data_IF_430097733125
#
_entry.id   IF_430097733125
#
_cell.length_a   1.000
_cell.length_b   1.000
_cell.length_c   1.000
_cell.angle_alpha   90.00
_cell.angle_beta   90.00
_cell.angle_gamma   90.00
#
_symmetry.space_group_name_H-M   'P 1'
#
loop_
_entity.id
_entity.type
_entity.pdbx_description
1 polymer ?
#
# COMPACT_ATOMS: atom_id res chain seq x y z
N UNK A 1 -31.53 41.89 -28.97
CA UNK A 1 -31.78 41.92 -30.64
C UNK A 1 -31.80 40.77 -31.12
N UNK A 2 -32.42 39.58 -31.35
CA UNK A 2 -32.69 38.84 -32.04
C UNK A 2 -31.61 37.47 -32.55
N UNK A 3 -31.88 36.62 -31.93
CA UNK A 3 -32.32 35.10 -32.29
C UNK A 3 -31.33 35.00 -33.68
N UNK A 4 -30.88 33.35 -33.47
CA UNK A 4 -30.55 33.08 -34.61
C UNK A 4 -30.71 31.08 -34.18
N UNK A 5 -31.96 30.95 -34.60
CA UNK A 5 -32.77 29.36 -34.24
C UNK A 5 -31.84 28.56 -35.95
N UNK A 6 -31.24 27.89 -35.26
CA UNK A 6 -31.03 26.60 -36.57
C UNK A 6 -32.23 25.05 -36.61
N UNK A 7 -32.79 24.95 -37.40
CA UNK A 7 -33.46 23.83 -37.57
C UNK A 7 -32.88 22.72 -38.46
N UNK A 8 -33.01 21.32 -37.70
CA UNK A 8 -34.10 20.01 -38.42
C UNK A 8 -33.10 19.52 -38.83
N UNK A 9 -32.70 17.87 -38.82
CA UNK A 9 -32.88 17.01 -40.04
C UNK A 9 -33.41 15.83 -39.20
N UNK A 10 -34.23 15.47 -39.08
CA UNK A 10 -34.84 14.14 -38.36
C UNK A 10 -34.66 13.28 -40.34
N UNK A 11 -34.07 12.12 -39.78
CA UNK A 11 -34.17 11.03 -40.25
C UNK A 11 -34.69 9.87 -40.17
N UNK A 12 -36.14 9.83 -40.26
CA UNK A 12 -37.00 8.19 -40.02
C UNK A 12 -36.81 7.35 -41.49
N UNK A 13 -36.08 5.92 -40.78
CA UNK A 13 -36.16 5.27 -41.64
C UNK A 13 -37.11 3.72 -40.86
N UNK A 14 -38.12 3.75 -41.65
CA UNK A 14 -39.30 3.05 -41.72
C UNK A 14 -38.35 1.62 -42.74
N UNK A 15 -38.37 0.46 -41.84
CA UNK A 15 -38.77 -0.64 -42.39
C UNK A 15 -39.89 -1.91 -41.95
N UNK A 16 -40.38 -2.44 -42.92
CA UNK A 16 -41.84 -2.67 -42.62
C UNK A 16 -41.23 -4.51 -41.85
N UNK A 17 -42.43 -5.10 -41.47
CA UNK A 17 -42.46 -6.02 -40.49
C UNK A 17 -42.75 -6.80 -41.58
N UNK A 18 -42.52 -8.43 -41.21
CA UNK A 18 -42.39 -9.71 -41.97
C UNK A 18 -43.06 -10.83 -41.02
N UNK A 19 -44.19 -11.03 -41.19
CA UNK A 19 -45.06 -12.12 -40.01
C UNK A 19 -45.17 -13.14 -41.11
N UNK A 20 -44.50 -14.58 -40.28
CA UNK A 20 -45.25 -15.95 -41.14
C UNK A 20 -45.31 -16.58 -39.31
N UNK A 21 -45.98 -17.72 -39.34
CA UNK A 21 -46.55 -18.31 -37.85
C UNK A 21 -46.00 -19.70 -37.92
N UNK A 22 -46.50 -20.03 -36.66
CA UNK A 22 -46.80 -21.23 -35.93
C UNK A 22 -45.96 -22.21 -35.62
N UNK A 23 -45.67 -23.13 -34.71
CA UNK A 23 -44.80 -23.96 -34.41
C UNK A 23 -45.33 -23.95 -32.58
N UNK A 24 -45.96 -24.72 -31.96
CA UNK A 24 -46.27 -24.93 -30.89
C UNK A 24 -45.69 -26.19 -30.35
N UNK A 25 -44.13 -26.20 -29.47
CA UNK A 25 -43.78 -27.37 -29.12
C UNK A 25 -44.08 -26.71 -27.71
N UNK A 26 -45.43 -27.55 -27.08
CA UNK A 26 -44.59 -27.60 -25.66
C UNK A 26 -43.54 -28.62 -25.22
N UNK A 27 -42.43 -28.21 -24.54
CA UNK A 27 -41.64 -29.17 -23.76
C UNK A 27 -41.41 -28.45 -22.31
N UNK A 28 -41.34 -29.58 -21.10
CA UNK A 28 -41.07 -29.22 -20.15
C UNK A 28 -39.87 -28.81 -19.99
N UNK A 29 -39.12 -28.24 -19.49
CA UNK A 29 -37.80 -27.80 -18.60
C UNK A 29 -37.89 -27.60 -17.24
N UNK A 30 -37.66 -28.65 -16.55
CA UNK A 30 -37.30 -28.52 -15.56
C UNK A 30 -36.25 -27.48 -14.95
N UNK A 31 -36.60 -26.44 -13.93
CA UNK A 31 -35.41 -25.18 -13.84
C UNK A 31 -34.66 -26.31 -12.52
N UNK A 32 -33.57 -26.15 -13.62
CA UNK A 32 -32.07 -26.64 -13.07
C UNK A 32 -31.32 -25.62 -12.43
N UNK A 33 -31.29 -24.95 -11.06
CA UNK A 33 -30.39 -24.17 -11.16
C UNK A 33 -28.68 -24.25 -11.82
N UNK A 34 -28.59 -23.20 -12.97
CA UNK A 34 -27.37 -23.41 -13.35
C UNK A 34 -26.30 -22.53 -12.00
N UNK A 35 -26.17 -23.69 -11.37
CA UNK A 35 -24.73 -23.43 -10.70
C UNK A 35 -23.22 -23.84 -11.52
N UNK A 36 -23.07 -22.70 -12.25
CA UNK A 36 -21.45 -22.48 -12.60
C UNK A 36 -20.57 -22.52 -11.67
N UNK A 37 -19.63 -23.82 -11.42
CA UNK A 37 -18.84 -23.81 -10.40
C UNK A 37 -18.13 -22.19 -10.51
N UNK A 38 -18.31 -21.22 -9.77
CA UNK A 38 -17.26 -20.23 -9.16
C UNK A 38 -15.81 -20.88 -9.41
N UNK A 39 -14.81 -20.89 -10.49
CA UNK A 39 -13.69 -21.48 -10.63
C UNK A 39 -13.08 -21.03 -8.97
N UNK A 40 -12.81 -21.58 -8.17
CA UNK A 40 -12.05 -21.36 -7.05
C UNK A 40 -10.53 -20.91 -7.51
N UNK A 41 -9.62 -19.64 -7.20
CA UNK A 41 -9.03 -19.07 -7.66
C UNK A 41 -7.59 -20.06 -7.49
N UNK A 42 -6.65 -19.79 -8.20
CA UNK A 42 -5.62 -20.87 -8.11
C UNK A 42 -5.12 -21.17 -7.05
N UNK A 43 -5.09 -22.01 -6.33
CA UNK A 43 -4.01 -22.12 -5.00
C UNK A 43 -2.76 -21.32 -5.46
N UNK A 44 -2.37 -20.83 -4.40
CA UNK A 44 -1.47 -19.41 -4.49
C UNK A 44 -2.00 -18.51 -5.06
N UNK A 45 -2.97 -17.69 -5.10
CA UNK A 45 -3.92 -16.87 -5.29
C UNK A 45 -4.13 -15.53 -4.21
N UNK A 46 -3.16 -15.00 -3.60
CA UNK A 46 -3.98 -13.72 -2.86
C UNK A 46 -4.73 -12.50 -2.74
N UNK A 47 -5.95 -12.18 -2.49
CA UNK A 47 -6.63 -11.01 -3.06
C UNK A 47 -6.98 -9.99 -1.94
N UNK A 48 -6.30 -8.73 -1.95
CA UNK A 48 -6.58 -7.61 -1.25
C UNK A 48 -7.59 -6.51 -1.98
N UNK A 49 -8.72 -6.00 -0.96
CA UNK A 49 -9.28 -5.15 -1.28
C UNK A 49 -9.61 -3.61 -1.22
N UNK A 50 -9.97 -2.82 -1.62
CA UNK A 50 -10.30 -1.49 -0.41
C UNK A 50 -11.21 -0.76 -1.48
N UNK A 51 -11.37 0.16 -1.16
CA UNK A 51 -12.49 1.11 -1.51
C UNK A 51 -11.29 2.29 -0.77
N UNK A 52 -11.49 3.46 -1.82
CA UNK A 52 -10.50 4.63 -1.76
C UNK A 52 -11.86 6.14 -1.34
N UNK A 53 -11.44 6.74 -0.57
CA UNK A 53 -12.95 7.78 0.47
C UNK A 53 -11.89 9.16 0.25
N UNK A 54 -13.02 10.18 -0.04
CA UNK A 54 -12.33 11.13 0.42
C UNK A 54 -12.58 11.53 1.91
N UNK A 55 -12.12 12.94 2.42
CA UNK A 55 -12.49 13.08 3.49
C UNK A 55 -13.76 13.22 4.20
N UNK A 56 -14.84 13.67 3.82
CA UNK A 56 -16.12 13.57 3.78
C UNK A 56 -16.61 12.39 3.72
N UNK A 57 -16.06 10.96 3.18
CA UNK A 57 -16.41 10.06 3.09
C UNK A 57 -16.85 9.46 1.77
N UNK A 58 -17.03 10.73 0.88
CA UNK A 58 -17.73 10.28 -0.96
C UNK A 58 -16.53 9.01 -1.30
N UNK A 59 -17.02 8.03 -2.05
CA UNK A 59 -15.94 7.24 -2.66
C UNK A 59 -15.52 7.22 -3.68
N UNK A 60 -14.29 7.22 -3.75
CA UNK A 60 -13.07 7.75 -4.80
C UNK A 60 -13.24 6.68 -6.12
N UNK A 61 -12.14 6.01 -5.44
CA UNK A 61 -12.00 4.70 -6.44
C UNK A 61 -12.16 3.29 -5.81
N UNK A 62 -12.06 2.18 -6.47
CA UNK A 62 -11.68 1.04 -6.11
C UNK A 62 -10.42 0.26 -6.13
N UNK A 63 -9.86 -0.46 -5.74
CA UNK A 63 -8.33 -0.88 -5.62
C UNK A 63 -8.43 -2.46 -5.85
N UNK A 64 -7.69 -3.15 -6.02
CA UNK A 64 -7.54 -4.69 -5.83
C UNK A 64 -6.43 -4.90 -6.08
N UNK A 65 -5.67 -5.64 -5.05
CA UNK A 65 -4.55 -6.44 -5.32
C UNK A 65 -3.42 -7.88 -5.76
N UNK A 66 -3.89 -8.24 -6.22
CA UNK A 66 -3.97 -9.90 -6.83
C UNK A 66 -2.50 -10.08 -6.38
N UNK A 67 -1.82 -11.04 -5.72
CA UNK A 67 -0.72 -10.85 -5.05
C UNK A 67 -0.66 -12.78 -5.61
N UNK A 68 0.14 -13.13 -6.84
CA UNK A 68 0.70 -14.12 -7.44
C UNK A 68 1.93 -14.11 -8.22
N UNK A 69 2.78 -15.68 -7.80
CA UNK A 69 4.20 -15.19 -8.97
C UNK A 69 5.13 -14.68 -8.81
N UNK A 70 4.91 -13.91 -6.75
CA UNK A 70 6.51 -13.74 -6.23
C UNK A 70 6.07 -11.60 -6.39
N UNK A 71 4.84 -11.90 -6.54
CA UNK A 71 4.59 -9.91 -7.01
C UNK A 71 3.20 -9.83 -6.71
N UNK A 72 2.49 -8.24 -6.27
CA UNK A 72 1.35 -8.09 -6.60
C UNK A 72 0.94 -7.21 -7.58
N UNK A 73 -0.27 -7.49 -8.32
CA UNK A 73 -0.98 -6.75 -9.28
C UNK A 73 -1.83 -6.08 -8.97
N UNK A 74 -1.70 -4.42 -8.95
CA UNK A 74 -2.06 -3.25 -8.28
C UNK A 74 -3.85 -2.85 -9.55
N UNK A 75 -4.81 -3.06 -9.44
CA UNK A 75 -5.67 -2.79 -10.22
C UNK A 75 -6.55 -1.59 -9.37
N UNK A 76 -6.62 -0.21 -9.81
CA UNK A 76 -7.24 0.75 -9.82
C UNK A 76 -8.48 1.37 -10.37
N UNK A 77 -9.31 2.03 -10.02
CA UNK A 77 -10.13 2.46 -10.89
C UNK A 77 -11.34 3.46 -10.22
N UNK A 78 -11.19 4.47 -10.60
CA UNK A 78 -12.52 5.62 -9.71
C UNK A 78 -13.71 5.26 -10.14
N UNK A 79 -14.66 5.67 -9.46
CA UNK A 79 -15.83 5.85 -9.70
C UNK A 79 -16.33 6.83 -10.14
N UNK A 80 -17.68 6.89 -11.27
CA UNK A 80 -18.30 7.96 -12.20
C UNK A 80 -18.36 9.42 -11.36
N UNK A 81 -17.12 9.71 -10.56
CA UNK A 81 -17.23 11.34 -9.92
C UNK A 81 -16.06 12.18 -9.94
N UNK A 82 -16.17 13.18 -10.79
CA UNK A 82 -15.16 13.99 -10.59
C UNK A 82 -14.53 14.99 -9.71
N UNK A 83 -13.78 13.68 -8.19
CA UNK A 83 -13.90 14.82 -7.15
C UNK A 83 -11.83 14.66 -7.26
N UNK A 84 -11.46 13.78 -8.34
CA UNK A 84 -10.07 14.38 -8.46
C UNK A 84 -9.81 15.01 -9.72
N UNK A 85 -8.91 15.84 -9.74
CA UNK A 85 -8.89 16.61 -10.77
C UNK A 85 -7.99 16.31 -11.64
N UNK A 86 -8.05 16.51 -12.90
CA UNK A 86 -7.27 15.82 -14.64
C UNK A 86 -5.55 16.42 -14.21
N UNK A 87 -5.05 15.30 -14.03
CA UNK A 87 -3.73 15.11 -14.20
C UNK A 87 -2.49 13.66 -13.36
N UNK A 88 -1.47 14.13 -13.25
CA UNK A 88 -0.97 12.96 -12.22
C UNK A 88 -1.27 13.19 -10.74
N UNK A 89 -1.69 11.81 -10.03
CA UNK A 89 -1.56 12.26 -8.66
C UNK A 89 -0.73 11.25 -7.86
N UNK A 90 0.07 11.24 -6.91
CA UNK A 90 0.33 10.23 -6.21
C UNK A 90 0.05 9.10 -6.18
N UNK A 91 0.64 7.95 -5.98
CA UNK A 91 -0.59 6.65 -5.07
C UNK A 91 0.87 5.84 -4.40
N UNK A 92 0.18 5.86 -3.01
CA UNK A 92 1.41 5.60 -2.40
C UNK A 92 0.37 4.62 -1.17
N UNK A 93 1.29 3.26 -0.60
CA UNK A 93 0.70 2.60 0.29
C UNK A 93 1.21 3.02 1.34
N UNK A 94 0.18 3.30 2.37
CA UNK A 94 0.95 4.06 3.93
C UNK A 94 1.00 3.16 5.01
N UNK A 95 1.77 3.32 6.24
CA UNK A 95 2.09 2.62 7.17
C UNK A 95 1.52 1.84 8.29
N UNK A 96 -0.02 2.46 8.02
CA UNK A 96 -1.11 2.49 8.88
C UNK A 96 -2.39 2.38 8.56
N UNK A 97 -3.05 1.24 8.57
CA UNK A 97 -4.43 0.99 8.38
C UNK A 97 -5.48 1.47 8.83
N UNK A 98 -5.30 3.29 8.86
CA UNK A 98 -5.93 3.87 9.02
C UNK A 98 -6.43 5.13 7.63
N UNK A 99 -7.79 5.65 7.77
CA UNK A 99 -7.76 6.86 6.76
C UNK A 99 -9.09 7.80 7.69
N UNK A 100 -8.66 8.43 8.50
CA UNK A 100 -9.23 9.34 9.23
C UNK A 100 -9.27 10.61 9.16
N UNK A 101 -9.78 11.16 8.67
CA UNK A 101 -10.29 13.24 8.74
C UNK A 101 -9.86 13.96 9.45
N UNK A 102 -9.00 14.72 9.05
CA UNK A 102 -8.12 15.95 10.32
C UNK A 102 -7.57 14.98 11.38
N UNK A 103 -7.00 14.32 10.86
CA UNK A 103 -6.18 13.62 11.87
C UNK A 103 -4.39 14.08 12.06
N UNK A 104 -4.01 13.13 13.23
CA UNK A 104 -2.76 13.74 13.38
C UNK A 104 -1.34 12.20 13.13
N UNK A 105 -0.54 12.25 13.07
CA UNK A 105 0.61 11.50 12.26
C UNK A 105 1.03 10.69 13.20
N UNK A 106 1.40 9.92 13.72
CA UNK A 106 1.90 8.89 14.53
C UNK A 106 3.24 9.98 15.49
N UNK A 107 3.69 10.56 14.45
CA UNK A 107 5.13 10.71 14.87
C UNK A 107 4.99 12.51 15.42
N UNK A 108 3.36 13.07 15.59
CA UNK A 108 2.97 14.26 15.95
C UNK A 108 2.63 15.28 14.43
N UNK A 109 2.27 16.65 15.15
CA UNK A 109 2.44 17.93 13.71
C UNK A 109 0.99 18.31 14.16
N UNK A 110 0.66 19.26 12.74
CA UNK A 110 -0.73 19.39 12.49
C UNK A 110 -1.32 18.47 12.00
N UNK A 111 -2.82 18.71 12.36
CA UNK A 111 -4.05 17.71 11.88
C UNK A 111 -4.36 18.12 10.29
N UNK A 112 -4.27 17.14 9.60
CA UNK A 112 -4.85 16.83 8.38
C UNK A 112 -5.36 15.91 8.26
N UNK A 113 -5.86 15.65 6.77
CA UNK A 113 -6.56 14.22 6.18
C UNK A 113 -5.74 13.42 5.87
N UNK A 114 -6.38 12.59 6.62
CA UNK A 114 -5.47 11.13 6.78
C UNK A 114 -4.34 10.64 6.79
N UNK A 115 -3.93 11.86 7.95
CA UNK A 115 -2.49 11.75 8.53
C UNK A 115 -1.97 10.63 9.54
N UNK A 116 -3.08 10.21 10.01
CA UNK A 116 -2.91 8.99 11.43
C UNK A 116 -2.23 7.64 10.51
N UNK A 117 -2.62 7.78 9.11
CA UNK A 117 -2.09 7.15 8.10
C UNK A 117 -0.46 6.48 7.94
N UNK A 118 0.00 7.54 8.94
CA UNK A 118 1.79 7.99 8.58
C UNK A 118 1.98 8.30 7.44
N UNK A 119 3.67 7.82 7.68
CA UNK A 119 4.25 7.82 6.47
C UNK A 119 4.34 6.64 4.94
N UNK A 120 5.05 6.68 3.79
CA UNK A 120 5.14 5.76 3.37
C UNK A 120 5.30 4.46 3.70
N UNK A 121 4.61 3.15 3.28
CA UNK A 121 4.84 1.95 3.94
C UNK A 121 6.57 1.29 3.76
N UNK A 122 7.28 0.75 4.46
CA UNK A 122 8.31 0.23 4.30
C UNK A 122 8.15 -0.93 4.41
N UNK A 123 8.59 -2.12 4.07
CA UNK A 123 8.46 -3.48 4.14
C UNK A 123 9.68 -4.00 5.08
N UNK A 124 9.74 -5.13 5.85
CA UNK A 124 10.57 -4.99 7.36
C UNK A 124 12.60 -5.33 6.32
N UNK A 125 13.33 -4.77 6.82
CA UNK A 125 14.63 -4.52 6.93
C UNK A 125 14.85 -3.94 5.24
N UNK A 126 13.89 -3.08 4.95
CA UNK A 126 13.69 -2.22 3.92
C UNK A 126 13.68 -0.29 4.42
N UNK A 127 14.87 0.76 4.04
CA UNK A 127 14.65 1.66 4.50
C UNK A 127 15.15 2.95 3.72
N UNK A 128 14.96 2.11 2.53
CA UNK A 128 15.71 3.10 1.35
C UNK A 128 14.46 3.64 0.55
N UNK A 129 14.45 4.63 -0.54
CA UNK A 129 14.29 5.49 -1.19
C UNK A 129 14.55 4.56 -2.73
N UNK A 130 13.59 4.53 -3.61
CA UNK A 130 11.60 4.48 -3.44
C UNK A 130 11.24 3.93 -2.44
N UNK A 131 10.35 3.98 -0.98
CA UNK A 131 9.74 3.43 -0.13
C UNK A 131 9.43 2.10 -0.94
N UNK A 132 8.94 1.03 -0.26
CA UNK A 132 8.09 -0.28 -0.70
C UNK A 132 7.01 0.09 -1.12
N UNK A 133 6.24 1.63 -0.12
CA UNK A 133 4.49 1.28 -0.75
C UNK A 133 4.83 2.12 -1.82
N UNK A 134 5.99 2.63 -2.51
CA UNK A 134 5.49 3.56 -3.51
C UNK A 134 5.38 3.37 -4.98
N UNK A 135 4.10 3.79 -5.10
CA UNK A 135 3.63 3.12 -6.63
C UNK A 135 3.39 3.62 -7.89
N UNK A 136 3.15 3.69 -9.17
CA UNK A 136 3.49 3.87 -10.26
C UNK A 136 1.93 5.09 -9.96
N UNK A 137 2.08 6.19 -10.15
CA UNK A 137 1.44 7.50 -10.05
C UNK A 137 0.01 7.17 -10.93
N UNK A 138 -1.25 7.62 -10.65
CA UNK A 138 -2.40 7.49 -11.47
C UNK A 138 -2.73 9.00 -11.78
N UNK A 139 -2.91 8.83 -13.51
CA UNK A 139 -3.58 9.52 -14.64
C UNK A 139 -4.87 9.57 -14.60
N UNK A 140 -5.37 10.84 -14.08
CA UNK A 140 -7.07 10.91 -14.49
C UNK A 140 -7.03 11.80 -15.52
N UNK A 141 -7.79 11.20 -16.58
CA UNK A 141 -8.37 12.04 -17.64
C UNK A 141 -9.36 13.52 -17.73
N UNK A 142 -9.39 14.34 -18.19
CA UNK A 142 -9.86 15.11 -18.63
C UNK A 142 -11.48 15.20 -18.18
N UNK A 143 -12.35 14.07 -17.94
CA UNK A 143 -13.50 13.51 -17.88
C UNK A 143 -13.76 13.03 -16.17
N UNK A 144 -12.05 13.36 -15.46
CA UNK A 144 -12.15 12.59 -14.16
C UNK A 144 -12.30 11.21 -14.26
N UNK A 145 -12.07 10.33 -14.52
CA UNK A 145 -12.00 9.20 -14.69
C UNK A 145 -10.49 8.52 -14.89
N UNK A 146 -10.00 7.70 -14.18
CA UNK A 146 -8.89 6.93 -13.99
C UNK A 146 -9.12 5.24 -14.04
N UNK A 147 -7.69 5.03 -14.41
CA UNK A 147 -7.57 3.60 -14.57
C UNK A 147 -6.17 3.30 -14.54
N UNK A 148 -5.74 2.66 -13.45
CA UNK A 148 -3.80 1.97 -13.32
C UNK A 148 -4.38 0.10 -13.54
N UNK A 149 -3.25 -0.10 -14.02
CA UNK A 149 -2.78 -1.54 -13.39
C UNK A 149 -1.24 -1.09 -13.63
N UNK A 150 -0.80 -1.85 -12.21
CA UNK A 150 0.74 -2.00 -12.47
C UNK A 150 0.86 -3.30 -11.40
N UNK A 151 2.61 -3.12 -11.24
CA UNK A 151 2.90 -4.62 -10.27
C UNK A 151 3.63 -4.17 -9.58
N UNK A 152 4.12 -4.40 -8.06
CA UNK A 152 5.52 -4.44 -7.47
C UNK A 152 5.57 -5.47 -6.97
N UNK A 153 7.04 -5.88 -6.62
CA UNK A 153 7.25 -6.86 -5.58
C UNK A 153 8.05 -6.30 -4.08
N UNK A 154 8.11 -5.43 -4.14
CA UNK A 154 8.21 -4.52 -2.98
C UNK A 154 7.77 -5.10 -1.57
N UNK A 155 6.68 -5.75 -1.62
CA UNK A 155 5.96 -6.26 -0.19
C UNK A 155 5.38 -7.25 -0.79
N UNK A 156 5.01 -8.23 0.20
CA UNK A 156 4.18 -9.68 0.27
C UNK A 156 2.43 -9.10 0.64
N UNK A 157 1.46 -10.05 0.71
CA UNK A 157 -0.10 -9.84 1.28
C UNK A 157 0.17 -9.72 2.87
N UNK A 158 0.98 -10.34 2.94
CA UNK A 158 1.70 -10.64 5.00
C UNK A 158 2.33 -9.59 5.34
N UNK A 159 3.06 -8.63 4.48
CA UNK A 159 3.75 -7.57 4.80
C UNK A 159 2.23 -6.80 5.31
N UNK A 160 1.48 -6.52 4.11
CA UNK A 160 0.46 -5.13 4.02
C UNK A 160 -0.67 -5.70 5.17
N UNK A 161 -0.53 -7.16 5.92
CA UNK A 161 -1.33 -7.40 7.08
C UNK A 161 -0.73 -7.07 8.64
N UNK A 162 0.46 -6.30 8.63
CA UNK A 162 1.04 -6.03 9.88
C UNK A 162 0.17 -5.76 10.55
N UNK A 163 0.73 -6.16 11.71
CA UNK A 163 0.19 -5.28 13.16
C UNK A 163 -0.51 -3.67 12.87
N UNK A 164 0.36 -2.91 12.58
CA UNK A 164 -0.46 -1.14 12.15
C UNK A 164 -1.56 -1.34 10.63
N UNK A 165 -1.21 -2.73 9.88
CA UNK A 165 -2.20 -2.54 8.94
C UNK A 165 -1.56 -1.66 8.04
N UNK A 166 -2.19 -1.31 6.72
CA UNK A 166 -1.94 -0.96 6.00
C UNK A 166 -2.68 0.26 4.79
N UNK A 167 -2.50 1.51 4.42
CA UNK A 167 -3.59 1.95 3.85
C UNK A 167 -3.10 2.55 2.33
N UNK A 168 -3.70 2.44 1.25
CA UNK A 168 -3.86 2.84 0.14
C UNK A 168 -3.84 4.44 -0.15
N UNK A 169 -3.15 5.31 -0.65
CA UNK A 169 -3.60 6.92 -0.66
C UNK A 169 -3.42 7.42 -1.96
N UNK A 170 -4.30 8.17 -2.39
CA UNK A 170 -4.52 9.06 -3.66
C UNK A 170 -3.92 10.11 -2.88
N UNK A 171 -2.76 10.99 -3.58
CA UNK A 171 -2.54 12.37 -3.12
C UNK A 171 -2.99 13.22 -4.18
N UNK A 172 -2.93 14.83 -4.00
CA UNK A 172 -3.55 15.66 -4.77
C UNK A 172 -2.67 16.54 -5.66
N UNK A 173 -1.19 16.03 -5.70
CA UNK A 173 -0.30 16.57 -6.80
C UNK A 173 0.31 15.32 -7.41
N UNK A 174 1.12 15.40 -8.60
CA UNK A 174 2.29 14.45 -8.69
C UNK A 174 3.33 14.20 -8.25
N UNK A 175 3.69 13.10 -7.96
CA UNK A 175 4.76 12.41 -7.40
C UNK A 175 5.98 12.50 -8.29
N UNK A 176 6.88 13.46 -7.27
CA UNK A 176 8.27 13.40 -8.05
C UNK A 176 9.20 12.30 -7.79
N UNK A 177 8.78 11.28 -7.29
CA UNK A 177 9.63 10.21 -7.23
C UNK A 177 11.18 10.17 -6.48
N UNK A 178 11.36 11.41 -5.32
CA UNK A 178 12.45 12.36 -4.74
C UNK A 178 13.74 12.27 -6.06
N UNK A 179 13.17 12.26 -7.56
CA UNK A 179 14.00 12.58 -8.74
C UNK A 179 14.39 14.58 -8.35
N UNK A 180 15.63 14.45 -8.00
CA UNK A 180 16.19 16.34 -8.30
C UNK A 180 17.44 16.19 -8.59
N UNK A 181 17.86 16.10 -9.75
CA UNK A 181 19.42 16.09 -10.46
C UNK A 181 20.20 17.13 -9.83
N UNK A 182 20.30 16.36 -9.13
CA UNK A 182 21.52 17.09 -7.84
C UNK A 182 23.07 17.84 -8.57
N UNK A 183 23.32 17.77 -9.90
CA UNK A 183 24.03 18.56 -10.78
C UNK A 183 24.07 19.90 -11.44
N UNK A 184 21.96 20.04 -11.08
CA UNK A 184 21.49 21.27 -11.84
C UNK A 184 20.49 22.49 -10.74
N UNK A 185 20.10 21.19 -9.90
CA UNK A 185 19.19 21.74 -8.79
C UNK A 185 20.03 21.49 -7.01
N UNK A 186 20.00 22.76 -6.38
CA UNK A 186 20.09 23.00 -4.91
C UNK A 186 19.12 23.19 -4.42
N UNK A 187 19.04 22.86 -3.18
CA UNK A 187 18.18 22.99 -2.03
C UNK A 187 18.42 24.75 -1.41
N UNK A 188 17.67 25.15 -0.43
CA UNK A 188 17.48 26.63 -0.54
C UNK A 188 19.08 26.76 0.60
N UNK A 189 19.66 25.42 1.81
CA UNK A 189 21.16 26.13 1.92
C UNK A 189 21.63 25.68 1.52
N UNK A 190 21.97 25.06 0.04
CA UNK A 190 22.66 24.81 -0.85
C UNK A 190 23.20 24.00 -1.21
N UNK A 191 22.68 22.49 -0.72
CA UNK A 191 22.84 21.00 -0.49
C UNK A 191 22.32 20.94 -2.06
N UNK A 192 23.31 19.93 -2.97
CA UNK A 192 23.04 19.72 -4.29
C UNK A 192 21.86 18.40 -4.00
N UNK A 193 20.54 18.54 -4.85
CA UNK A 193 19.65 17.04 -5.12
C UNK A 193 18.33 17.39 -4.14
N UNK A 194 17.51 16.06 -4.01
CA UNK A 194 16.41 15.94 -3.23
C UNK A 194 16.91 16.33 -1.49
N UNK A 195 15.43 16.81 -0.58
CA UNK A 195 16.03 16.65 1.09
C UNK A 195 15.07 15.45 1.41
N UNK A 196 15.35 14.98 2.42
CA UNK A 196 14.48 14.10 3.05
C UNK A 196 13.24 14.39 2.88
N UNK A 197 12.62 15.08 2.84
CA UNK A 197 11.07 15.10 2.92
C UNK A 197 10.69 14.62 1.47
N UNK A 198 11.93 15.37 0.32
CA UNK A 198 11.47 15.03 -0.79
C UNK A 198 11.83 13.62 -1.21
N UNK A 199 12.62 12.67 -0.62
CA UNK A 199 12.57 11.34 -0.90
C UNK A 199 11.53 10.54 0.12
N UNK A 200 11.03 11.32 1.13
CA UNK A 200 10.08 10.42 1.64
C UNK A 200 8.60 10.62 1.66
N UNK A 201 8.49 11.64 0.45
CA UNK A 201 6.94 11.71 0.10
C UNK A 201 6.68 12.35 -1.17
N UNK A 202 7.85 12.39 -2.31
CA UNK A 202 7.12 12.06 -3.55
C UNK A 202 6.98 13.83 -3.61
N UNK A 203 6.74 14.50 -2.35
CA UNK A 203 6.36 16.26 -2.54
C UNK A 203 4.87 16.07 -3.14
N UNK A 204 4.12 14.72 -3.37
CA UNK A 204 2.76 14.95 -3.66
C UNK A 204 1.59 15.65 -3.31
N UNK A 205 1.67 16.66 -2.02
CA UNK A 205 0.94 17.40 -1.54
C UNK A 205 0.11 16.49 -0.49
N UNK A 206 -1.30 17.15 -0.31
CA UNK A 206 -2.52 16.53 0.08
C UNK A 206 -2.75 15.12 0.12
N UNK A 207 -3.15 14.84 1.21
CA UNK A 207 -3.78 13.52 0.58
C UNK A 207 -5.58 13.41 0.81
N UNK A 208 -5.87 13.02 -0.43
CA UNK A 208 -7.40 13.39 -1.46
C UNK A 208 -8.35 12.38 -1.06
N UNK A 209 -7.73 10.95 -1.19
CA UNK A 209 -8.08 9.79 -0.81
C UNK A 209 -7.85 8.79 -0.13
N UNK A 210 -8.71 8.15 0.60
CA UNK A 210 -7.39 7.39 1.91
C UNK A 210 -8.51 5.89 1.45
N UNK A 211 -8.04 4.45 1.62
CA UNK A 211 -8.56 2.99 1.63
C UNK A 211 -7.48 2.44 2.15
N UNK A 212 -8.40 1.87 3.60
CA UNK A 212 -7.58 0.60 4.61
C UNK A 212 -7.58 -0.72 3.86
N UNK A 213 -6.27 -0.98 3.51
CA UNK A 213 -5.76 -1.87 2.82
C UNK A 213 -5.75 -3.60 3.69
N UNK A 214 -5.35 -3.15 4.69
CA UNK A 214 -5.87 -4.13 6.59
C UNK A 214 -5.69 -3.53 7.56
N UNK A 215 -6.73 -3.04 8.25
CA UNK A 215 -7.32 -2.27 9.63
C UNK A 215 -6.08 -2.29 10.37
N UNK A 216 -5.43 -1.36 11.58
CA UNK A 216 -4.61 -1.66 12.44
C UNK A 216 -5.16 -2.58 13.42
N UNK A 217 -4.72 -3.58 13.78
CA UNK A 217 -5.09 -4.55 14.76
C UNK A 217 -5.07 -3.59 16.16
N UNK A 218 -6.05 -3.42 16.71
CA UNK A 218 -6.18 -3.00 18.06
C UNK A 218 -5.78 -3.97 19.01
N UNK A 219 -4.85 -3.58 19.73
CA UNK A 219 -4.05 -4.69 20.82
C UNK A 219 -5.27 -4.58 21.78
N UNK A 220 -6.32 -5.07 21.65
CA UNK A 220 -7.02 -5.92 22.90
C UNK A 220 -6.91 -7.44 22.64
N UNK A 221 -5.64 -7.91 23.68
CA UNK A 221 -5.73 -8.54 24.23
C UNK A 221 -5.70 -8.36 25.91
N UNK A 222 -6.76 -7.77 26.06
CA UNK A 222 -7.02 -8.07 27.70
C UNK A 222 -7.77 -9.30 27.74
N UNK A 223 -7.67 -10.73 27.92
CA UNK A 223 -8.15 -11.12 28.20
C UNK A 223 -8.30 -11.44 29.71
N UNK A 224 -9.42 -10.59 30.23
CA UNK A 224 -10.15 -11.09 31.19
C UNK A 224 -10.56 -12.41 31.74
N UNK A 225 -9.62 -12.42 32.81
CA UNK A 225 -9.24 -14.18 33.20
C UNK A 225 -10.38 -13.92 34.34
N UNK A 226 -11.70 -13.43 34.66
CA UNK A 226 -12.31 -14.00 35.02
C UNK A 226 -12.14 -14.90 35.99
N UNK A 227 -11.39 -14.86 37.21
CA UNK A 227 -11.05 -16.22 37.85
C UNK A 227 -12.19 -16.78 39.03
N UNK A 228 -13.11 -17.59 38.82
CA UNK A 228 -14.37 -17.85 39.56
C UNK A 228 -13.41 -18.08 40.92
N UNK A 229 -13.54 -17.93 42.16
CA UNK A 229 -12.72 -18.12 42.59
C UNK A 229 -14.18 -19.27 43.60
N UNK A 230 -13.73 -20.62 43.82
CA UNK A 230 -14.17 -21.57 44.49
C UNK A 230 -14.27 -20.88 46.07
N UNK A 231 -15.40 -22.01 46.96
CA UNK A 231 -15.58 -21.57 48.36
C UNK A 231 -14.01 -22.20 49.24
N UNK A 232 -14.15 -21.73 50.53
CA UNK A 232 -12.78 -22.65 51.06
C UNK A 232 -13.44 -23.57 52.09
N UNK A 233 -12.63 -24.96 51.55
CA UNK A 233 -12.27 -26.18 52.41
C UNK A 233 -11.40 -26.11 53.29
N UNK A 234 -11.38 -25.97 54.49
CA UNK A 234 -10.62 -26.22 55.32
C UNK A 234 -9.96 -27.67 55.89
N UNK A 235 -8.60 -28.02 55.70
CA UNK A 235 -7.97 -29.45 55.94
C UNK A 235 -6.27 -28.90 56.27
N UNK A 236 -6.96 -29.61 57.75
CA UNK A 236 -5.46 -29.57 58.64
C UNK A 236 -4.00 -29.53 58.22
N UNK A 237 -2.94 -29.01 58.91
CA UNK A 237 -1.64 -29.19 58.62
C UNK A 237 -0.90 -30.76 59.42
N UNK A 238 -0.22 -31.26 58.18
CA UNK A 238 0.90 -32.01 58.76
C UNK A 238 2.50 -31.34 58.10
N UNK A 239 3.16 -31.58 59.10
CA UNK A 239 4.76 -31.08 58.62
C UNK A 239 5.48 -31.66 58.52
N UNK A 240 5.91 -31.67 57.42
CA UNK A 240 7.16 -32.61 56.86
C UNK A 240 8.72 -31.49 56.79
N UNK A 241 10.03 -31.54 57.67
CA UNK A 241 11.12 -31.09 57.67
C UNK A 241 11.32 -31.54 57.03
N UNK A 242 12.15 -31.13 55.67
CA UNK A 242 12.95 -31.62 55.05
C UNK A 242 14.39 -30.51 54.85
N UNK A 243 15.78 -30.51 55.11
CA UNK A 243 16.85 -29.85 55.61
C UNK A 243 17.32 -30.10 54.21
N UNK A 244 18.00 -29.43 53.20
CA UNK A 244 18.39 -29.66 52.12
C UNK A 244 19.33 -27.69 51.97
N UNK A 245 21.04 -28.64 52.15
CA UNK A 245 21.84 -27.52 52.51
C UNK A 245 22.13 -26.81 51.18
N UNK A 246 22.73 -25.41 51.88
CA UNK A 246 23.09 -24.52 50.54
C UNK A 246 24.34 -24.77 50.06
N UNK A 247 24.24 -24.28 48.90
CA UNK A 247 25.67 -25.04 48.13
C UNK A 247 26.30 -23.59 47.51
N UNK A 248 27.36 -23.02 47.92
CA UNK A 248 27.80 -21.45 46.82
C UNK A 248 28.10 -22.18 45.48
N UNK A 249 27.47 -20.59 44.69
CA UNK A 249 27.83 -21.36 42.85
C UNK A 249 29.34 -20.36 42.96
N UNK A 250 30.06 -20.58 42.21
CA UNK A 250 31.42 -19.63 42.29
C UNK A 250 31.46 -18.49 41.18
N UNK A 251 31.90 -17.70 41.97
CA UNK A 251 32.33 -16.20 40.95
C UNK A 251 33.08 -16.30 39.50
N UNK A 252 32.90 -15.87 38.81
CA UNK A 252 33.31 -15.35 37.19
C UNK A 252 33.87 -14.64 37.05
N UNK A 253 35.65 -15.23 36.98
CA UNK A 253 36.64 -14.34 36.46
C UNK A 253 36.25 -13.84 34.90
N UNK A 254 36.38 -12.55 35.01
CA UNK A 254 36.91 -11.77 33.82
C UNK A 254 38.27 -11.81 32.98
N UNK A 255 38.52 -12.62 31.68
CA UNK A 255 39.92 -12.58 31.37
C UNK A 255 39.31 -11.21 29.77
N UNK A 256 40.45 -10.23 30.32
CA UNK A 256 40.51 -9.49 28.92
C UNK A 256 41.45 -9.38 28.19
N UNK A 257 41.02 -9.69 26.47
CA UNK A 257 42.14 -10.16 25.47
C UNK A 257 42.04 -9.19 24.98
N UNK A 258 43.62 -8.42 24.89
CA UNK A 258 44.08 -7.98 23.81
C UNK A 258 44.44 -7.66 22.74
N UNK A 259 44.03 -7.79 21.63
CA UNK A 259 43.78 -7.86 20.39
C UNK A 259 44.72 -6.92 19.82
N UNK A 260 46.31 -7.73 19.46
CA UNK A 260 47.72 -6.89 18.87
C UNK A 260 47.17 -6.19 16.94
N UNK A 261 47.33 -5.69 16.88
CA UNK A 261 46.64 -5.23 15.52
C UNK A 261 47.22 -5.78 14.56
N UNK A 262 46.55 -5.81 13.09
CA UNK A 262 47.65 -6.12 12.05
C UNK A 262 47.59 -5.38 11.03
N UNK A 263 48.73 -5.47 10.16
CA UNK A 263 48.76 -3.77 9.62
C UNK A 263 48.40 -4.07 7.69
N UNK A 264 47.64 -2.18 7.86
CA UNK A 264 46.78 -2.60 6.69
C UNK A 264 47.79 -2.49 5.49
N UNK A 265 47.23 -3.03 4.57
CA UNK A 265 48.23 -2.91 3.50
C UNK A 265 47.05 -2.11 1.93
N UNK A 266 47.70 -1.23 1.93
CA UNK A 266 46.68 -0.30 1.33
C UNK A 266 47.01 -0.70 -0.10
N UNK A 267 46.52 -1.08 -1.23
CA UNK A 267 46.33 -1.43 -2.30
C UNK A 267 45.50 -0.53 -3.06
N UNK A 268 46.44 0.42 -3.68
CA UNK A 268 45.86 1.92 -5.08
C UNK A 268 45.12 0.87 -5.93
N UNK A 269 43.84 1.47 -6.44
CA UNK A 269 43.16 0.76 -7.63
C UNK A 269 43.80 1.81 -9.04
N UNK A 270 44.43 0.94 -9.73
CA UNK A 270 44.55 1.38 -11.50
C UNK A 270 43.81 1.42 -11.77
N UNK A 271 43.57 2.73 -12.48
CA UNK A 271 42.24 2.98 -13.91
C UNK A 271 43.08 2.61 -14.67
N UNK A 272 43.08 2.15 -15.63
CA UNK A 272 43.22 2.27 -16.96
C UNK A 272 42.02 2.86 -18.08
N UNK A 273 42.36 3.81 -18.09
CA UNK A 273 41.49 4.92 -18.67
C UNK A 273 41.95 4.11 -20.43
N UNK A 274 40.88 3.11 -21.08
CA UNK A 274 41.22 2.83 -22.26
C UNK A 274 40.42 4.66 -23.41
N UNK A 275 41.14 5.25 -24.16
CA UNK A 275 40.33 6.03 -24.92
C UNK A 275 39.86 5.33 -26.46
N UNK A 276 38.74 5.56 -27.10
CA UNK A 276 38.36 4.88 -27.94
C UNK A 276 38.87 5.82 -29.04
N UNK A 277 39.41 5.04 -30.00
CA UNK A 277 39.84 5.32 -31.63
C UNK A 277 38.06 5.80 -32.12
N UNK A 278 38.81 6.93 -32.62
CA UNK A 278 37.52 7.59 -33.60
C UNK A 278 37.88 6.93 -35.27
N UNK A 279 36.84 6.45 -35.84
CA UNK A 279 37.19 5.98 -37.34
C UNK A 279 37.64 7.20 -38.17
N UNK A 280 38.36 6.94 -39.18
CA UNK A 280 38.78 8.21 -40.08
C UNK A 280 37.33 8.16 -41.21
N UNK A 281 37.07 9.01 -41.39
CA UNK A 281 36.01 10.05 -41.92
C UNK A 281 36.18 9.44 -43.60
N UNK A 282 35.11 9.32 -43.67
CA UNK A 282 34.54 8.56 -45.14
C UNK A 282 33.27 9.34 -45.48
#
# INVERSE_FOLDING_TARGET
MNVLKRPAACAAAVLSAAIAPVGACTNQNTAQPNTSPLTAPPPGTERMTTQLKSADGTLVANATFDFANGFATLTLETVPNPILTPGFHGLHIHSVGKCEANSVAPTGGASGDFNSAGGHYQAPGHTGYPASGDLTSLEVRSDGAAKLVTTSNSFTAADLRNSSGTALIIHQDPDNFGNIPPARYTQKNGTPGPDEETLATGDSGKRVACGVIAPATSSSTASSSTTVEPPPSTSTSSVTVTTTTVVQTPSTSTSTVTVTGVPTVTSTPSSTVTTPSLPPNG
#
